data_IF_691701703105
#
_entry.id   IF_691701703105
#
_cell.length_a   1.000
_cell.length_b   1.000
_cell.length_c   1.000
_cell.angle_alpha   90.00
_cell.angle_beta   90.00
_cell.angle_gamma   90.00
#
_symmetry.space_group_name_H-M   'P 1'
#
loop_
_entity.id
_entity.type
_entity.pdbx_description
1 polymer ?
#
# COMPACT_ATOMS: atom_id res chain seq x y z
N UNK A 1 6.78 -11.39 10.60
CA UNK A 1 7.26 -10.99 11.89
C UNK A 1 7.74 -12.37 12.57
N UNK A 2 6.55 -13.01 12.55
CA UNK A 2 6.92 -14.67 13.74
C UNK A 2 8.09 -15.22 13.31
N UNK A 3 8.26 -15.39 11.64
CA UNK A 3 9.95 -15.87 11.43
C UNK A 3 11.10 -15.27 11.78
N UNK A 4 10.77 -13.52 12.03
CA UNK A 4 11.70 -12.83 12.02
C UNK A 4 12.37 -12.87 14.10
N UNK A 5 11.23 -13.18 14.81
CA UNK A 5 11.23 -13.26 15.99
C UNK A 5 11.73 -14.73 16.49
N UNK A 6 11.99 -15.51 15.66
CA UNK A 6 12.24 -16.58 15.80
C UNK A 6 13.93 -16.38 15.69
N UNK A 7 14.47 -16.09 14.48
CA UNK A 7 15.42 -15.94 13.92
C UNK A 7 15.92 -15.00 15.20
N UNK A 8 15.69 -14.22 15.69
CA UNK A 8 16.25 -13.52 16.74
C UNK A 8 16.11 -13.64 18.00
N UNK A 9 15.36 -14.60 18.09
CA UNK A 9 14.92 -15.14 19.79
C UNK A 9 14.04 -13.97 20.51
N UNK A 10 13.26 -13.35 19.84
CA UNK A 10 12.75 -12.01 20.73
C UNK A 10 11.81 -13.36 21.30
N UNK A 11 11.31 -12.00 22.40
CA UNK A 11 9.79 -12.71 23.05
C UNK A 11 8.80 -12.11 22.75
N UNK A 12 8.49 -11.26 21.86
CA UNK A 12 7.59 -11.12 21.09
C UNK A 12 7.81 -10.80 19.77
N UNK A 13 6.66 -11.13 18.13
CA UNK A 13 6.90 -10.21 17.35
C UNK A 13 7.20 -9.11 17.22
N UNK A 14 8.40 -8.69 16.54
CA UNK A 14 8.70 -7.21 16.17
C UNK A 14 7.83 -6.66 15.60
N UNK A 15 7.81 -5.43 15.27
CA UNK A 15 7.01 -4.34 14.95
C UNK A 15 7.36 -3.95 13.18
N UNK A 16 6.56 -3.92 12.33
CA UNK A 16 7.38 -3.51 11.28
C UNK A 16 8.18 -2.39 11.01
N UNK A 17 7.95 -1.48 11.67
CA UNK A 17 8.36 -0.05 11.75
C UNK A 17 9.83 -0.66 12.39
N UNK A 18 10.12 -1.63 13.15
CA UNK A 18 11.45 -1.94 14.19
C UNK A 18 12.88 -2.51 12.72
N UNK A 19 11.56 -3.17 11.60
CA UNK A 19 12.21 -3.73 11.09
C UNK A 19 12.96 -3.44 9.61
N UNK A 20 11.77 -2.48 9.03
CA UNK A 20 11.81 -1.92 7.88
C UNK A 20 12.11 -0.22 8.09
N UNK A 21 13.06 0.55 6.76
CA UNK A 21 13.43 1.61 7.15
C UNK A 21 12.55 2.74 6.86
N UNK A 22 11.71 1.76 5.20
CA UNK A 22 10.75 2.44 4.50
C UNK A 22 9.79 1.37 4.40
N UNK A 23 8.78 2.23 4.32
CA UNK A 23 7.13 1.13 4.63
C UNK A 23 5.98 2.51 3.28
N UNK A 24 5.85 1.88 2.82
CA UNK A 24 5.12 2.45 1.44
C UNK A 24 3.75 2.25 1.00
N UNK A 25 2.53 2.21 0.49
CA UNK A 25 1.50 2.22 -0.28
C UNK A 25 0.89 3.05 -0.49
N UNK A 26 -0.44 2.54 -1.36
CA UNK A 26 -1.08 3.28 -2.42
C UNK A 26 -2.48 2.65 -2.23
N UNK A 27 -3.74 3.64 -2.26
CA UNK A 27 -5.06 3.14 -2.09
C UNK A 27 -4.71 2.47 -0.43
N UNK A 28 -5.57 1.37 -0.46
CA UNK A 28 -5.63 0.24 0.96
C UNK A 28 -4.24 0.03 1.50
N UNK A 29 -3.37 -0.15 0.95
CA UNK A 29 -1.99 -0.13 1.02
C UNK A 29 -1.66 0.89 1.78
N UNK A 30 -1.91 1.96 1.46
CA UNK A 30 -1.51 3.66 1.85
C UNK A 30 -1.89 3.75 3.69
N UNK A 31 -2.80 2.83 3.54
CA UNK A 31 -4.02 2.45 5.21
C UNK A 31 -2.83 1.92 5.81
N UNK A 32 -2.69 0.83 5.63
CA UNK A 32 -1.84 -0.25 6.10
C UNK A 32 -0.55 0.08 6.46
N UNK A 33 0.28 1.29 4.88
CA UNK A 33 1.55 1.69 5.64
C UNK A 33 1.55 3.21 6.51
N UNK A 34 0.21 3.31 6.51
CA UNK A 34 0.57 4.46 8.03
C UNK A 34 -0.01 3.65 9.57
N UNK A 35 -0.63 2.44 9.25
CA UNK A 35 -0.73 1.87 10.29
C UNK A 35 -0.12 1.63 11.06
N UNK A 36 1.22 0.68 10.06
CA UNK A 36 2.22 0.31 10.51
C UNK A 36 3.73 0.88 10.86
N UNK A 37 3.21 1.79 9.70
CA UNK A 37 5.17 2.69 10.03
C UNK A 37 4.80 3.68 10.89
N UNK A 38 3.36 5.16 9.90
CA UNK A 38 3.53 5.92 10.61
C UNK A 38 2.85 6.53 12.20
N UNK A 39 1.66 5.68 12.50
CA UNK A 39 1.01 5.02 13.49
C UNK A 39 1.67 4.25 14.63
N UNK A 40 2.71 3.41 14.18
CA UNK A 40 3.43 2.32 14.78
C UNK A 40 2.46 1.21 15.35
N UNK A 41 1.52 1.01 14.45
CA UNK A 41 0.30 -0.24 15.36
C UNK A 41 1.34 -1.35 15.24
N UNK A 42 0.75 -2.36 16.42
CA UNK A 42 0.57 -3.45 15.98
C UNK A 42 0.33 -4.16 15.56
N UNK A 43 0.44 -5.48 14.64
CA UNK A 43 0.36 -5.81 13.47
C UNK A 43 -1.35 -6.78 13.97
N UNK A 44 -1.30 -7.01 14.71
CA UNK A 44 -2.90 -6.86 15.49
C UNK A 44 -3.95 -6.11 15.52
N UNK A 45 -3.48 -5.08 16.19
CA UNK A 45 -4.30 -3.68 15.90
C UNK A 45 -4.65 -3.14 14.84
N UNK A 46 -3.78 -3.22 13.47
CA UNK A 46 -3.61 -2.54 12.87
C UNK A 46 -4.94 -3.92 11.97
N UNK A 47 -4.55 -5.55 11.85
CA UNK A 47 -5.65 -5.98 11.75
C UNK A 47 -7.15 -5.80 11.84
N UNK A 48 -7.31 -5.63 13.36
CA UNK A 48 -8.91 -5.33 13.46
C UNK A 48 -9.19 -3.91 13.39
N UNK A 49 -8.29 -2.66 12.95
CA UNK A 49 -8.72 -1.74 13.05
C UNK A 49 -8.89 -1.33 11.66
N UNK A 50 -8.15 -2.16 10.36
CA UNK A 50 -8.78 -2.49 9.08
C UNK A 50 -9.91 -2.97 9.07
N UNK A 51 -10.36 -3.88 9.77
CA UNK A 51 -11.10 -4.95 10.06
C UNK A 51 -12.75 -3.81 10.13
N UNK A 52 -12.28 -2.76 10.87
CA UNK A 52 -13.52 -2.30 11.57
C UNK A 52 -13.64 -0.97 10.75
N UNK A 53 -12.84 -0.39 9.89
CA UNK A 53 -12.79 0.51 8.44
C UNK A 53 -13.71 0.09 7.18
N UNK A 54 -13.05 -1.18 6.45
CA UNK A 54 -13.76 -2.10 5.93
C UNK A 54 -15.27 -1.90 6.10
N UNK A 55 -15.83 -2.57 7.16
CA UNK A 55 -16.99 -2.42 7.61
C UNK A 55 -17.58 -1.44 7.73
N UNK A 56 -17.21 0.04 8.35
CA UNK A 56 -17.65 1.01 8.51
C UNK A 56 -17.81 1.76 6.87
N UNK A 57 -16.65 1.64 6.24
CA UNK A 57 -16.96 2.53 5.01
C UNK A 57 -17.59 1.65 3.73
N UNK A 58 -17.32 0.54 3.26
CA UNK A 58 -18.11 -0.43 2.59
C UNK A 58 -19.15 -1.20 2.40
N UNK A 59 -20.34 -1.11 3.87
CA UNK A 59 -21.45 -1.34 4.26
C UNK A 59 -22.40 -0.67 3.76
N UNK A 60 -22.59 0.62 3.54
CA UNK A 60 -23.29 1.92 2.81
C UNK A 60 -22.98 2.39 1.45
N UNK A 61 -23.58 1.48 0.32
CA UNK A 61 -23.50 2.16 -0.88
C UNK A 61 -24.38 3.78 -1.19
N UNK A 62 -24.38 4.60 -2.02
CA UNK A 62 -24.69 5.55 -1.79
C UNK A 62 -25.96 5.44 -2.75
N UNK A 63 -26.58 5.70 -2.93
CA UNK A 63 -27.91 5.45 -3.99
C UNK A 63 -28.30 6.24 -5.40
N UNK A 64 -27.45 7.10 -5.24
CA UNK A 64 -27.26 8.42 -6.41
C UNK A 64 -26.10 9.06 -5.87
N UNK A 65 -25.71 9.68 -7.01
CA UNK A 65 -24.02 10.88 -7.00
C UNK A 65 -23.39 10.01 -7.73
N UNK A 66 -22.18 11.07 -7.50
CA UNK A 66 -20.55 10.41 -7.81
C UNK A 66 -20.13 9.19 -6.59
N UNK A 67 -19.42 8.27 -7.19
CA UNK A 67 -18.76 7.38 -6.53
C UNK A 67 -19.97 6.44 -5.63
N UNK A 68 -19.27 5.30 -5.35
CA UNK A 68 -19.99 4.26 -4.89
C UNK A 68 -20.49 4.16 -3.19
N UNK A 69 -19.54 4.92 -2.28
CA UNK A 69 -19.03 5.45 -1.12
C UNK A 69 -19.15 6.37 -0.65
N UNK A 70 -19.17 6.55 0.60
CA UNK A 70 -19.07 7.92 1.52
C UNK A 70 -17.92 8.54 1.86
N UNK A 71 -17.28 9.61 1.01
CA UNK A 71 -16.20 9.99 1.82
C UNK A 71 -16.11 10.50 3.25
N UNK A 72 -17.37 11.01 3.75
CA UNK A 72 -17.61 11.09 5.21
C UNK A 72 -17.16 10.17 5.69
N UNK A 73 -18.03 9.25 5.73
CA UNK A 73 -17.46 7.66 6.27
C UNK A 73 -16.26 7.26 5.97
N UNK A 74 -15.66 7.31 5.70
CA UNK A 74 -14.23 6.87 5.03
C UNK A 74 -13.33 7.93 6.56
N UNK A 75 -13.42 8.86 6.05
CA UNK A 75 -13.09 10.59 6.86
C UNK A 75 -13.21 10.08 8.08
N UNK A 76 -14.40 9.78 8.35
CA UNK A 76 -14.68 9.23 10.08
C UNK A 76 -14.09 7.86 10.61
N UNK A 77 -14.52 7.14 9.94
CA UNK A 77 -13.62 5.79 10.30
C UNK A 77 -11.97 5.83 10.38
N UNK A 78 -11.33 6.34 9.17
CA UNK A 78 -9.76 7.10 9.29
C UNK A 78 -9.23 7.67 10.18
N UNK A 79 -10.43 9.40 11.02
CA UNK A 79 -9.59 9.98 11.97
C UNK A 79 -9.96 8.99 13.18
N UNK A 80 -10.92 8.40 13.61
CA UNK A 80 -11.28 7.12 15.08
C UNK A 80 -9.73 6.75 15.02
N UNK A 81 -9.50 6.46 13.88
CA UNK A 81 -8.02 5.16 14.12
C UNK A 81 -6.94 5.91 14.46
N UNK A 82 -6.89 7.48 13.81
CA UNK A 82 -5.89 8.00 14.13
C UNK A 82 -5.61 8.67 15.80
N UNK A 83 -6.89 9.13 15.95
CA UNK A 83 -7.66 9.32 17.40
C UNK A 83 -7.12 8.39 18.58
N UNK A 84 -7.08 7.15 18.35
CA UNK A 84 -6.95 5.84 18.82
C UNK A 84 -5.60 5.49 19.25
N UNK A 85 -4.97 5.81 17.76
CA UNK A 85 -3.62 5.74 17.83
C UNK A 85 -2.44 7.42 18.31
N UNK A 86 -2.76 8.09 18.78
CA UNK A 86 -2.27 9.24 18.56
C UNK A 86 -2.79 10.53 20.01
N UNK A 87 -4.09 10.00 19.95
CA UNK A 87 -4.67 11.12 20.99
C UNK A 87 -5.16 12.51 20.14
N UNK A 88 -4.97 12.33 18.61
CA UNK A 88 -4.95 13.97 17.92
C UNK A 88 -5.61 13.51 16.58
N UNK A 89 -7.04 13.03 16.48
CA UNK A 89 -7.73 12.75 14.89
C UNK A 89 -7.35 13.80 13.83
N UNK A 90 -6.53 14.36 13.74
CA UNK A 90 -6.05 15.23 12.59
C UNK A 90 -4.51 15.22 12.82
N UNK A 91 -3.68 14.59 13.36
CA UNK A 91 -2.44 14.06 13.37
C UNK A 91 -1.92 14.19 12.42
N UNK A 92 -0.45 15.24 11.96
CA UNK A 92 0.06 15.52 10.58
C UNK A 92 0.75 14.12 9.63
N UNK A 93 0.58 14.48 8.59
CA UNK A 93 1.27 13.41 8.07
C UNK A 93 3.37 13.25 8.45
N UNK A 94 3.35 14.35 8.20
CA UNK A 94 4.88 14.99 8.34
C UNK A 94 5.29 15.00 9.76
N UNK A 95 6.05 13.99 10.30
CA UNK A 95 6.60 14.01 11.58
C UNK A 95 7.19 15.13 11.98
N UNK A 96 6.71 15.71 13.30
CA UNK A 96 7.15 17.33 13.71
C UNK A 96 8.92 16.76 13.94
N UNK A 97 9.35 15.71 14.42
CA UNK A 97 10.12 15.32 15.12
C UNK A 97 11.04 14.21 14.35
N UNK A 98 11.92 13.66 13.67
CA UNK A 98 12.19 12.71 13.22
C UNK A 98 13.94 12.16 13.26
N UNK A 99 14.23 11.11 14.10
CA UNK A 99 14.78 10.77 14.07
C UNK A 99 15.70 9.86 13.28
N UNK A 100 17.53 9.96 12.87
CA UNK A 100 17.67 9.26 12.14
C UNK A 100 17.62 7.40 12.33
N UNK A 101 17.59 6.71 11.26
CA UNK A 101 17.32 6.03 11.71
C UNK A 101 15.83 5.36 11.41
N UNK A 102 15.05 5.86 11.70
CA UNK A 102 13.59 6.14 12.17
C UNK A 102 13.08 5.76 11.02
N UNK A 103 11.53 4.57 10.93
CA UNK A 103 11.06 4.34 10.23
C UNK A 103 10.03 5.16 9.09
N UNK A 104 10.79 5.98 7.75
CA UNK A 104 9.91 6.04 7.11
C UNK A 104 8.63 5.79 6.48
N UNK A 105 7.60 6.62 6.83
CA UNK A 105 6.00 6.43 6.23
C UNK A 105 5.81 6.98 4.67
N UNK A 106 5.64 6.37 3.30
CA UNK A 106 5.69 6.93 2.43
C UNK A 106 4.55 6.51 1.72
N UNK A 107 3.24 7.82 1.23
CA UNK A 107 2.02 7.70 0.60
C UNK A 107 2.13 7.95 -0.38
N UNK A 108 1.68 7.83 -1.81
CA UNK A 108 1.40 8.02 -2.74
C UNK A 108 -0.34 8.46 -3.44
N UNK A 109 -0.59 9.48 -3.69
CA UNK A 109 -1.82 10.23 -4.42
C UNK A 109 -1.76 10.77 -5.85
N UNK A 110 -2.41 10.29 -6.78
CA UNK A 110 -2.14 10.83 -8.05
C UNK A 110 -3.05 12.72 -8.23
N UNK A 111 -2.18 13.50 -8.87
CA UNK A 111 -3.07 14.57 -9.09
C UNK A 111 -4.30 14.26 -10.20
N UNK A 112 -5.26 15.14 -9.66
CA UNK A 112 -6.68 15.25 -10.51
C UNK A 112 -5.99 15.94 -12.14
N UNK A 113 -5.31 16.74 -12.10
CA UNK A 113 -5.03 17.60 -12.69
C UNK A 113 -4.17 17.02 -13.72
N UNK A 114 -3.37 16.24 -12.93
CA UNK A 114 -1.70 15.78 -14.61
C UNK A 114 -1.51 14.35 -14.17
N UNK A 115 -2.49 13.86 -14.86
CA UNK A 115 -2.81 12.24 -14.38
C UNK A 115 -1.88 11.67 -15.73
N UNK A 116 -2.01 12.49 -16.61
CA UNK A 116 -1.47 11.94 -18.02
C UNK A 116 0.38 11.33 -17.86
N UNK A 117 0.86 11.33 -17.26
CA UNK A 117 2.22 11.51 -17.21
C UNK A 117 2.76 9.98 -15.98
N UNK A 118 1.34 9.75 -15.48
CA UNK A 118 1.95 8.61 -14.63
C UNK A 118 2.59 8.86 -13.42
N UNK A 119 2.69 10.00 -13.09
CA UNK A 119 3.68 10.76 -11.77
C UNK A 119 2.80 10.83 -10.63
N UNK A 120 2.88 9.82 -9.72
CA UNK A 120 2.52 9.84 -8.21
C UNK A 120 3.11 11.31 -7.63
N UNK A 121 2.08 12.31 -6.66
CA UNK A 121 2.27 13.02 -5.67
C UNK A 121 2.45 12.13 -4.59
N UNK A 122 4.27 12.26 -3.57
CA UNK A 122 4.70 11.76 -2.67
C UNK A 122 4.31 12.54 -1.52
N UNK A 123 3.99 11.97 -0.30
CA UNK A 123 3.64 12.03 1.10
C UNK A 123 4.27 11.83 1.73
N UNK A 124 5.24 11.99 2.35
CA UNK A 124 6.56 11.54 3.37
C UNK A 124 6.27 12.13 4.91
N UNK A 125 6.41 10.77 5.34
CA UNK A 125 6.37 11.42 7.18
C UNK A 125 7.48 12.21 7.61
N UNK A 126 8.49 12.08 6.29
CA UNK A 126 9.71 13.17 7.39
C UNK A 126 9.86 14.37 6.33
N UNK A 127 10.57 14.87 6.11
CA UNK A 127 11.01 16.35 4.72
C UNK A 127 11.63 15.82 4.21
N UNK A 128 11.63 16.00 3.18
CA UNK A 128 11.82 15.30 1.69
C UNK A 128 12.44 17.06 1.09
N UNK A 129 13.58 17.20 0.38
CA UNK A 129 14.01 18.68 -0.44
C UNK A 129 12.94 18.93 -1.33
N UNK A 130 12.62 17.88 -2.08
CA UNK A 130 11.55 18.39 -3.34
C UNK A 130 10.03 17.21 -3.87
N UNK A 131 9.23 17.85 -4.33
CA UNK A 131 8.40 17.29 -5.17
C UNK A 131 7.17 16.78 -3.77
N UNK A 132 7.40 16.63 -2.83
CA UNK A 132 6.46 16.70 -1.77
C UNK A 132 4.93 17.23 -2.52
N UNK A 133 3.63 16.51 -1.44
CA UNK A 133 2.97 16.97 -1.65
C UNK A 133 2.39 18.22 -0.64
N UNK A 134 1.42 18.82 -0.54
CA UNK A 134 0.94 19.91 0.27
C UNK A 134 1.11 19.14 2.06
N UNK A 135 1.29 19.89 3.15
CA UNK A 135 0.95 19.69 4.57
C UNK A 135 -0.42 19.02 4.60
N UNK A 136 -0.53 18.12 4.78
CA UNK A 136 -2.00 17.73 5.43
C UNK A 136 -1.86 16.77 6.54
N UNK A 137 -2.70 16.16 7.33
CA UNK A 137 -3.67 15.16 7.98
C UNK A 137 -3.80 13.94 7.62
N UNK A 138 -3.22 12.86 8.03
CA UNK A 138 -2.95 11.36 7.62
C UNK A 138 -3.94 11.21 7.32
N UNK A 139 -5.37 11.59 7.73
CA UNK A 139 -6.65 11.05 6.88
C UNK A 139 -7.01 11.66 5.95
N UNK A 140 -6.82 12.63 5.55
CA UNK A 140 -6.58 13.95 4.16
C UNK A 140 -5.91 13.01 3.21
N UNK A 141 -4.57 12.79 3.32
CA UNK A 141 -4.05 11.98 2.38
C UNK A 141 -4.56 10.79 2.24
N UNK A 142 -4.84 9.95 3.38
CA UNK A 142 -5.35 8.49 2.95
C UNK A 142 -7.06 9.08 2.36
N UNK A 143 -7.80 9.77 2.31
CA UNK A 143 -9.22 10.12 1.26
C UNK A 143 -8.67 10.20 0.39
N UNK A 144 -7.44 10.99 -0.04
CA UNK A 144 -6.99 11.43 -1.61
C UNK A 144 -6.61 10.21 -2.44
N UNK A 145 -5.56 9.54 -1.57
CA UNK A 145 -4.89 7.79 -2.22
C UNK A 145 -6.14 6.89 -2.47
N UNK A 146 -7.55 6.56 -1.47
CA UNK A 146 -8.51 6.30 -1.56
C UNK A 146 -9.40 6.82 -2.75
N UNK A 147 -9.17 7.86 -3.19
CA UNK A 147 -10.17 8.58 -4.10
C UNK A 147 -10.51 8.50 -5.64
N UNK A 148 -10.68 7.38 -5.62
CA UNK A 148 -10.77 6.27 -6.73
C UNK A 148 -12.35 6.78 -7.46
N UNK A 149 -12.19 7.53 -8.92
CA UNK A 149 -13.53 7.64 -9.28
C UNK A 149 -15.24 7.16 -9.33
N UNK A 150 -14.85 6.12 -8.91
CA UNK A 150 -15.67 4.76 -8.86
C UNK A 150 -16.13 4.13 -7.91
N UNK A 151 -14.65 5.07 -7.06
CA UNK A 151 -15.74 4.63 -5.68
C UNK A 151 -15.71 6.12 -4.48
N UNK A 152 -14.97 6.52 -4.67
CA UNK A 152 -15.18 8.06 -3.95
C UNK A 152 -14.85 9.36 -4.70
N UNK A 153 -15.58 10.42 -4.13
CA UNK A 153 -15.44 11.78 -4.83
C UNK A 153 -13.67 12.04 -5.21
N UNK A 154 -13.17 12.66 -6.00
CA UNK A 154 -11.72 13.47 -5.79
C UNK A 154 -11.86 14.32 -4.34
N UNK A 155 -10.48 14.25 -3.96
CA UNK A 155 -10.47 14.64 -2.65
C UNK A 155 -9.35 16.31 -2.94
N UNK A 156 -9.68 17.15 -1.84
CA UNK A 156 -8.62 18.45 -2.14
C UNK A 156 -7.93 18.57 -0.64
N UNK A 157 -6.80 19.27 -0.68
CA UNK A 157 -6.21 19.06 0.37
C UNK A 157 -5.64 20.52 0.22
N UNK A 158 -5.21 21.24 1.10
CA UNK A 158 -5.17 22.55 1.25
C UNK A 158 -6.25 23.67 1.79
N UNK A 159 -6.19 24.94 1.55
CA UNK A 159 -6.96 25.74 1.77
C UNK A 159 -7.04 26.63 0.25
N UNK A 160 -8.48 26.53 -0.20
CA UNK A 160 -8.99 27.22 -0.96
C UNK A 160 -8.52 29.10 -1.03
N UNK A 161 -8.18 29.53 -2.34
CA UNK A 161 -8.09 28.89 -3.93
C UNK A 161 -6.83 28.29 -3.73
N UNK A 162 -5.66 27.83 -3.57
CA UNK A 162 -5.08 27.00 -3.50
C UNK A 162 -4.81 25.64 -3.53
N UNK A 163 -5.92 25.11 -3.06
CA UNK A 163 -6.24 23.50 -2.61
C UNK A 163 -5.95 22.90 -4.11
N UNK A 164 -5.33 21.74 -3.64
CA UNK A 164 -4.59 20.76 -4.53
C UNK A 164 -5.80 19.41 -4.80
N UNK A 165 -6.42 19.47 -5.93
CA UNK A 165 -7.24 18.25 -6.30
C UNK A 165 -6.63 16.82 -6.39
N UNK A 166 -6.60 15.93 -5.75
CA UNK A 166 -6.09 14.55 -6.02
C UNK A 166 -7.09 13.74 -6.01
N UNK A 167 -6.57 12.46 -6.47
CA UNK A 167 -7.52 10.70 -7.21
C UNK A 167 -6.71 9.86 -6.63
N UNK A 168 -7.46 8.65 -6.49
CA UNK A 168 -6.42 7.23 -6.66
C UNK A 168 -5.42 7.36 -7.14
N UNK A 169 -4.12 6.78 -6.45
CA UNK A 169 -2.81 6.63 -7.09
C UNK A 169 -2.97 5.26 -7.86
N UNK A 170 -3.99 4.23 -7.46
CA UNK A 170 -4.30 3.16 -8.26
C UNK A 170 -4.51 3.79 -9.94
N UNK A 171 -4.72 4.96 -10.56
CA UNK A 171 -5.01 5.02 -12.04
C UNK A 171 -3.75 5.56 -12.47
N UNK A 172 -2.44 4.69 -12.14
CA UNK A 172 -1.07 4.53 -12.50
C UNK A 172 0.36 4.59 -12.16
N UNK A 173 -0.07 4.31 -10.75
CA UNK A 173 0.63 3.78 -9.30
C UNK A 173 0.60 2.47 -8.41
N UNK A 174 -0.54 1.72 -8.74
CA UNK A 174 -1.25 0.93 -7.83
C UNK A 174 -0.06 0.17 -7.15
N UNK A 175 1.04 -0.24 -7.97
CA UNK A 175 2.04 -0.55 -7.33
C UNK A 175 3.43 0.23 -7.19
N UNK A 176 3.80 0.93 -6.23
CA UNK A 176 4.47 2.10 -6.39
C UNK A 176 5.99 1.66 -5.87
N UNK A 177 6.49 0.94 -5.90
CA UNK A 177 7.87 0.20 -6.07
C UNK A 177 8.72 0.56 -6.98
N UNK A 178 8.61 1.50 -8.45
CA UNK A 178 9.22 2.05 -9.22
C UNK A 178 9.59 3.68 -8.60
N UNK A 179 8.88 4.08 -8.03
CA UNK A 179 9.00 5.32 -7.13
C UNK A 179 9.13 5.65 -5.90
N UNK A 180 8.57 4.19 -5.19
CA UNK A 180 9.62 3.93 -3.82
C UNK A 180 10.72 3.74 -4.19
N UNK A 181 11.45 3.21 -5.03
CA UNK A 181 12.89 2.98 -5.12
C UNK A 181 13.90 4.61 -5.61
N UNK A 182 13.28 4.93 -6.46
CA UNK A 182 13.66 6.34 -7.04
C UNK A 182 13.93 7.12 -5.25
N UNK A 183 12.51 7.58 -4.85
CA UNK A 183 12.82 8.02 -3.49
C UNK A 183 13.70 7.35 -2.41
N UNK A 184 13.89 6.36 -2.04
CA UNK A 184 14.59 5.66 -1.33
C UNK A 184 16.05 6.30 -1.78
N UNK A 185 16.50 6.50 -3.19
CA UNK A 185 17.67 7.20 -3.41
C UNK A 185 17.91 8.41 -2.76
N UNK A 186 16.96 8.79 -3.15
CA UNK A 186 17.24 10.65 -2.72
C UNK A 186 17.23 10.75 -0.76
N UNK A 187 16.58 9.85 -0.46
CA UNK A 187 16.51 10.07 1.12
C UNK A 187 17.57 9.20 1.66
N UNK A 188 18.00 8.01 0.71
CA UNK A 188 18.89 7.58 1.88
C UNK A 188 20.06 7.43 0.66
N UNK A 189 21.04 8.75 -0.13
CA UNK A 189 22.02 8.65 -1.28
C UNK A 189 23.54 7.36 -0.79
N UNK A 190 23.47 7.43 0.61
CA UNK A 190 25.02 6.67 0.71
C UNK A 190 24.10 5.05 1.36
N UNK A 191 23.17 4.94 1.04
CA UNK A 191 22.70 2.95 1.47
C UNK A 191 22.19 3.08 0.20
N UNK A 192 22.56 1.14 0.38
CA UNK A 192 22.22 0.19 -0.74
C UNK A 192 20.73 -0.11 -0.06
N UNK A 193 20.16 -0.33 -1.04
CA UNK A 193 18.57 -1.57 -0.77
C UNK A 193 19.16 -3.20 -0.56
N UNK A 194 18.80 -3.35 0.71
CA UNK A 194 18.84 -4.84 1.07
C UNK A 194 18.32 -5.99 1.01
N UNK A 195 16.55 -4.92 0.80
CA UNK A 195 15.41 -6.15 0.74
C UNK A 195 14.77 -5.64 0.74
N UNK A 196 13.43 -5.88 -0.34
CA UNK A 196 12.56 -5.43 -0.83
C UNK A 196 11.44 -6.60 -0.36
N UNK A 197 10.67 -6.57 0.38
CA UNK A 197 9.12 -7.05 0.22
C UNK A 197 7.74 -6.33 0.08
N UNK A 198 7.52 -6.58 -1.01
CA UNK A 198 6.18 -6.48 -1.93
C UNK A 198 5.23 -7.16 -1.58
N UNK A 199 3.86 -6.60 -0.60
CA UNK A 199 2.76 -7.86 -0.61
C UNK A 199 1.86 -6.86 -1.50
N UNK A 200 1.02 -7.99 -2.17
CA UNK A 200 0.04 -7.58 -3.26
C UNK A 200 -1.89 -7.85 -2.84
N UNK A 201 -2.84 -7.46 -3.12
CA UNK A 201 -4.22 -7.90 -2.42
C UNK A 201 -4.87 -9.07 -2.96
N UNK A 202 -4.08 -9.93 -3.55
CA UNK A 202 -4.26 -10.75 -4.41
C UNK A 202 -4.34 -10.78 -6.19
N UNK A 203 -4.26 -12.15 -6.66
CA UNK A 203 -4.41 -11.97 -7.85
C UNK A 203 -6.16 -11.88 -8.63
N UNK A 204 -6.80 -11.09 -9.32
CA UNK A 204 -7.74 -11.89 -10.02
C UNK A 204 -7.92 -12.44 -11.11
N UNK A 205 -7.90 -13.34 -11.04
CA UNK A 205 -7.80 -14.66 -12.52
C UNK A 205 -8.27 -14.23 -13.56
N UNK A 206 -8.37 -12.87 -14.11
CA UNK A 206 -9.23 -12.62 -15.01
C UNK A 206 -8.80 -11.16 -15.65
N UNK A 207 -7.70 -10.92 -16.22
CA UNK A 207 -7.34 -9.70 -17.06
C UNK A 207 -8.38 -10.06 -18.29
N UNK A 208 -9.41 -10.61 -18.22
CA UNK A 208 -10.61 -10.94 -19.06
C UNK A 208 -12.19 -10.28 -18.75
N UNK A 209 -12.68 -9.74 -19.05
CA UNK A 209 -14.17 -9.32 -18.56
C UNK A 209 -14.87 -10.62 -18.25
N UNK A 210 -15.16 -10.91 -17.29
CA UNK A 210 -15.91 -11.69 -16.31
C UNK A 210 -17.04 -11.96 -17.41
N UNK A 211 -17.19 -13.16 -17.76
CA UNK A 211 -18.09 -13.87 -18.60
C UNK A 211 -19.31 -14.24 -17.84
N UNK A 212 -19.33 -14.36 -16.37
CA UNK A 212 -20.21 -14.54 -15.24
C UNK A 212 -21.19 -13.35 -14.77
N UNK A 213 -22.56 -14.02 -15.09
CA UNK A 213 -23.53 -13.45 -14.63
C UNK A 213 -23.98 -12.54 -13.33
N UNK A 214 -23.04 -13.78 -12.50
CA UNK A 214 -23.47 -13.40 -11.08
C UNK A 214 -22.72 -11.86 -10.34
N UNK A 215 -21.70 -11.67 -10.70
CA UNK A 215 -20.33 -10.38 -10.62
C UNK A 215 -20.81 -9.05 -11.62
N UNK A 216 -21.96 -9.16 -12.66
CA UNK A 216 -22.31 -8.22 -13.08
C UNK A 216 -23.50 -7.76 -12.56
N UNK A 217 -23.99 -8.04 -11.60
CA UNK A 217 -25.58 -7.57 -10.99
C UNK A 217 -24.99 -6.51 -9.72
N UNK A 218 -23.55 -6.43 -9.14
CA UNK A 218 -23.36 -5.59 -8.14
C UNK A 218 -22.74 -4.44 -8.11
N UNK A 219 -21.71 -4.91 -9.31
CA UNK A 219 -20.64 -3.63 -9.91
C UNK A 219 -20.98 -3.16 -11.23
N UNK A 220 -20.70 -1.85 -11.32
CA UNK A 220 -20.97 -0.79 -12.87
C UNK A 220 -19.38 -1.23 -13.37
N UNK A 221 -19.56 -1.42 -14.71
CA UNK A 221 -19.19 -1.78 -15.72
C UNK A 221 -17.40 -0.93 -15.81
N UNK A 222 -17.94 0.33 -15.57
CA UNK A 222 -16.69 1.06 -15.59
C UNK A 222 -15.55 0.66 -14.36
N UNK A 223 -16.42 0.36 -13.03
CA UNK A 223 -15.87 -0.26 -11.97
C UNK A 223 -14.63 -1.24 -12.19
N UNK A 224 -15.33 -2.43 -12.95
CA UNK A 224 -14.87 -3.54 -13.32
C UNK A 224 -13.58 -3.36 -14.65
N UNK A 225 -13.83 -2.63 -15.05
CA UNK A 225 -12.54 -1.99 -16.12
C UNK A 225 -11.25 -1.16 -15.11
N UNK A 226 -12.02 -0.24 -14.24
CA UNK A 226 -10.74 -0.04 -13.74
C UNK A 226 -9.98 -0.72 -12.53
N UNK A 227 -10.40 -1.52 -12.07
CA UNK A 227 -9.88 -2.86 -11.53
C UNK A 227 -9.06 -3.59 -12.39
N UNK A 228 -9.50 -4.14 -13.65
CA UNK A 228 -8.43 -4.47 -14.34
C UNK A 228 -7.65 -4.02 -14.64
N UNK A 229 -7.76 -2.51 -15.05
CA UNK A 229 -6.74 -1.70 -15.38
C UNK A 229 -5.22 -1.74 -14.26
N UNK A 230 -5.70 -1.34 -12.72
CA UNK A 230 -5.32 -1.19 -11.49
C UNK A 230 -4.68 -2.74 -11.60
N UNK A 231 -5.17 -3.60 -11.72
CA UNK A 231 -4.65 -5.30 -11.36
C UNK A 231 -3.25 -5.43 -13.11
N UNK A 232 -3.67 -4.81 -13.81
CA UNK A 232 -2.22 -4.68 -14.96
C UNK A 232 -1.80 -4.04 -14.72
N UNK A 233 -1.28 -3.20 -14.25
CA UNK A 233 -0.23 -2.08 -14.00
C UNK A 233 0.46 -2.80 -12.60
N UNK A 234 -0.06 -3.38 -11.82
CA UNK A 234 0.38 -3.64 -10.59
C UNK A 234 1.11 -4.86 -10.74
N UNK A 235 0.65 -5.92 -11.58
CA UNK A 235 1.52 -6.84 -11.80
C UNK A 235 2.70 -6.47 -13.55
N UNK A 236 2.65 -5.81 -14.27
CA UNK A 236 3.22 -4.89 -14.81
C UNK A 236 4.58 -4.46 -14.03
N UNK A 237 4.49 -3.97 -13.16
CA UNK A 237 5.56 -3.26 -12.20
C UNK A 237 5.95 -4.65 -11.73
N UNK A 238 5.56 -5.69 -10.90
CA UNK A 238 5.55 -6.71 -10.06
C UNK A 238 7.34 -7.43 -11.23
N UNK A 239 6.49 -7.44 -11.91
CA UNK A 239 7.18 -8.00 -13.59
C UNK A 239 8.78 -7.57 -13.80
N UNK A 240 8.22 -6.32 -13.79
CA UNK A 240 10.03 -5.08 -14.10
C UNK A 240 10.43 -5.47 -12.86
N UNK A 241 10.10 -5.19 -11.81
CA UNK A 241 11.15 -5.64 -10.52
C UNK A 241 11.70 -6.93 -10.35
N UNK A 242 11.01 -8.22 -10.60
CA UNK A 242 11.63 -9.72 -10.68
C UNK A 242 12.89 -9.49 -11.63
N UNK A 243 12.40 -8.91 -12.93
CA UNK A 243 13.64 -8.64 -13.95
C UNK A 243 14.65 -7.96 -13.68
N UNK A 244 14.36 -6.77 -12.96
CA UNK A 244 15.37 -5.96 -12.33
C UNK A 244 16.24 -6.77 -11.00
N UNK A 245 15.51 -7.34 -10.01
CA UNK A 245 16.08 -8.08 -9.49
C UNK A 245 16.55 -9.48 -9.89
N UNK A 246 16.38 -10.04 -10.50
CA UNK A 246 16.79 -11.65 -11.11
C UNK A 246 18.30 -11.98 -10.80
N UNK A 247 18.99 -11.04 -10.92
CA UNK A 247 20.45 -11.63 -10.19
C UNK A 247 20.97 -11.16 -9.04
N UNK A 248 19.90 -10.77 -8.50
CA UNK A 248 20.15 -10.25 -6.62
C UNK A 248 19.30 -11.50 -5.75
N UNK A 249 19.89 -12.91 -5.36
CA UNK A 249 19.55 -13.11 -4.82
C UNK A 249 19.00 -12.74 -3.43
N UNK A 250 17.63 -13.00 -3.04
CA UNK A 250 17.58 -12.53 -1.48
C UNK A 250 17.17 -10.62 -1.29
N UNK A 251 17.05 -10.13 -2.85
CA UNK A 251 16.75 -8.98 -2.59
C UNK A 251 15.28 -8.27 -2.42
N UNK A 252 14.73 -9.34 -3.75
CA UNK A 252 12.97 -8.94 -4.17
C UNK A 252 12.20 -10.26 -3.75
N UNK A 253 11.52 -10.04 -2.92
CA UNK A 253 10.04 -10.98 -2.40
C UNK A 253 8.48 -10.42 -3.09
N UNK A 254 7.86 -10.55 -3.60
CA UNK A 254 6.62 -10.48 -4.10
C UNK A 254 5.99 -11.53 -3.34
N UNK A 255 5.26 -11.36 -2.58
CA UNK A 255 4.04 -11.92 -2.06
C UNK A 255 2.54 -11.58 -2.40
N UNK A 256 2.07 -12.29 -3.32
CA UNK A 256 0.63 -12.17 -3.61
C UNK A 256 -0.02 -13.56 -3.87
N UNK A 257 -1.76 -13.50 -3.56
CA UNK A 257 -2.04 -14.68 -3.28
C UNK A 257 -2.89 -15.24 -4.56
N UNK A 258 -2.70 -15.73 -5.38
CA UNK A 258 -2.48 -16.26 -6.86
C UNK A 258 -3.95 -16.54 -6.79
N UNK A 259 -4.47 -17.42 -5.89
CA UNK A 259 -5.69 -18.22 -6.04
C UNK A 259 -6.81 -18.05 -4.99
N UNK A 260 -8.23 -17.77 -5.29
CA UNK A 260 -9.35 -18.21 -4.27
C UNK A 260 -9.72 -16.43 -3.83
N UNK A 261 -8.97 -15.46 -4.02
CA UNK A 261 -9.63 -14.10 -4.04
C UNK A 261 -10.39 -13.74 -5.02
N UNK A 262 -10.53 -14.05 -6.08
CA UNK A 262 -11.47 -13.75 -7.68
C UNK A 262 -12.42 -13.21 -7.33
N UNK A 263 -13.61 -13.87 -6.26
CA UNK A 263 -14.39 -13.94 -6.28
C UNK A 263 -14.83 -12.91 -5.10
N UNK A 264 -14.17 -12.57 -4.08
CA UNK A 264 -13.58 -11.33 -2.99
C UNK A 264 -14.35 -9.66 -4.00
N UNK A 265 -15.22 -9.47 -3.87
CA UNK A 265 -15.32 -7.73 -4.25
C UNK A 265 -14.47 -6.92 -3.32
N UNK A 266 -14.09 -5.97 -4.22
CA UNK A 266 -12.99 -4.68 -3.51
C UNK A 266 -13.99 -4.20 -1.97
N UNK A 267 -14.93 -4.32 -2.59
CA UNK A 267 -16.13 -3.95 -1.28
C UNK A 267 -16.96 -4.74 -0.17
N UNK A 268 -16.44 -6.39 -0.23
CA UNK A 268 -16.68 -7.57 0.16
C UNK A 268 -16.14 -7.63 1.43
N UNK A 269 -16.52 -6.41 2.58
CA UNK A 269 -15.87 -6.56 3.59
C UNK A 269 -16.62 -7.78 4.56
N UNK A 270 -18.02 -8.08 3.84
CA UNK A 270 -18.20 -9.63 4.62
C UNK A 270 -17.52 -10.91 4.10
N UNK A 271 -16.37 -10.66 3.61
CA UNK A 271 -15.61 -11.82 3.00
C UNK A 271 -14.68 -12.12 3.34
N UNK A 272 -13.86 -10.93 4.84
CA UNK A 272 -13.05 -10.96 5.32
C UNK A 272 -12.61 -12.02 5.76
N UNK A 273 -13.28 -13.26 5.90
CA UNK A 273 -12.98 -14.77 6.50
C UNK A 273 -12.55 -15.36 5.52
N UNK A 274 -12.92 -15.30 4.65
CA UNK A 274 -12.47 -16.14 3.28
C UNK A 274 -11.17 -15.74 2.59
N UNK A 275 -11.03 -13.74 2.96
CA UNK A 275 -9.78 -13.34 2.77
C UNK A 275 -8.53 -14.17 4.30
N UNK A 276 -8.74 -13.89 5.18
CA UNK A 276 -8.25 -14.95 5.84
C UNK A 276 -7.43 -16.33 5.80
N UNK A 277 -8.98 -16.65 5.37
CA UNK A 277 -8.66 -18.53 4.66
C UNK A 277 -7.43 -18.67 3.84
N UNK A 278 -8.18 -18.06 2.69
CA UNK A 278 -7.19 -17.68 1.39
C UNK A 278 -5.88 -17.73 1.32
N UNK A 279 -5.74 -16.29 1.93
CA UNK A 279 -4.29 -15.86 2.54
C UNK A 279 -3.77 -16.95 3.57
N UNK A 280 -4.20 -17.48 4.58
CA UNK A 280 -3.83 -18.64 5.15
C UNK A 280 -3.02 -19.73 4.40
N UNK A 281 -4.09 -20.58 3.28
CA UNK A 281 -3.37 -21.05 2.69
C UNK A 281 -2.78 -21.16 1.83
N UNK A 282 -2.61 -20.00 0.99
CA UNK A 282 -1.51 -19.13 0.54
C UNK A 282 0.12 -19.56 0.99
N UNK A 283 -0.05 -19.02 2.39
CA UNK A 283 1.32 -19.13 2.66
C UNK A 283 2.05 -20.45 3.68
N UNK A 284 1.02 -21.49 3.58
CA UNK A 284 1.09 -22.84 3.53
C UNK A 284 1.98 -23.64 2.43
N UNK A 285 1.76 -23.25 1.04
CA UNK A 285 2.12 -23.65 -0.16
C UNK A 285 3.51 -23.32 0.39
N UNK A 286 4.01 -24.66 0.03
CA UNK A 286 5.95 -25.14 0.36
C UNK A 286 6.63 -23.92 -0.01
N UNK A 287 6.47 -23.06 -1.26
CA UNK A 287 7.22 -22.65 -2.29
C UNK A 287 7.23 -21.25 -1.67
N UNK A 288 6.08 -21.01 -1.20
CA UNK A 288 5.93 -19.53 -0.37
C UNK A 288 5.95 -19.23 0.81
N UNK A 289 6.23 -20.31 1.53
CA UNK A 289 6.54 -20.81 2.98
C UNK A 289 7.82 -19.97 3.07
N UNK A 290 8.59 -21.00 2.17
CA UNK A 290 10.44 -20.59 1.72
C UNK A 290 10.56 -19.73 1.39
N UNK A 291 9.86 -18.69 0.64
CA UNK A 291 9.93 -17.49 0.10
C UNK A 291 9.65 -16.30 1.08
N UNK A 292 9.44 -16.48 2.06
CA UNK A 292 8.59 -15.65 3.56
C UNK A 292 9.98 -16.36 4.77
N UNK A 293 10.23 -17.57 4.40
CA UNK A 293 11.67 -17.57 5.17
C UNK A 293 12.46 -16.85 4.95
N UNK A 294 13.09 -16.89 3.37
CA UNK A 294 14.03 -16.34 3.09
C UNK A 294 13.99 -14.68 3.10
N UNK A 295 12.51 -14.13 2.96
CA UNK A 295 12.52 -12.90 3.25
C UNK A 295 12.90 -12.31 4.52
N UNK A 296 12.72 -13.26 5.77
CA UNK A 296 12.75 -12.90 7.06
C UNK A 296 14.45 -12.68 7.48
N UNK A 297 14.77 -13.50 6.42
CA UNK A 297 16.70 -13.51 6.91
C UNK A 297 17.13 -12.53 6.24
N UNK A 298 16.59 -12.45 4.94
CA UNK A 298 16.91 -11.07 3.90
C UNK A 298 16.69 -9.90 4.88
N UNK A 299 15.38 -10.03 5.49
CA UNK A 299 14.79 -8.55 6.30
C UNK A 299 16.41 -8.19 7.55
N UNK A 300 16.41 -9.75 8.25
CA UNK A 300 16.91 -10.08 10.04
C UNK A 300 18.26 -9.55 9.06
N UNK A 301 19.51 -10.25 8.69
CA UNK A 301 20.45 -9.88 8.28
C UNK A 301 21.30 -8.34 7.18
N UNK A 302 20.26 -7.65 7.07
CA UNK A 302 20.29 -6.44 6.44
C UNK A 302 21.47 -6.42 4.96
N UNK A 303 22.26 -8.08 4.73
CA UNK A 303 23.31 -8.20 4.11
C UNK A 303 23.02 -7.14 2.71
N UNK A 304 24.70 -6.36 2.13
CA UNK A 304 24.44 -5.64 1.35
C UNK A 304 24.95 -6.40 -0.13
N UNK A 305 24.25 -6.88 -0.61
CA UNK A 305 23.85 -7.20 -2.29
C UNK A 305 24.45 -6.08 -3.38
N UNK A 306 25.88 -5.87 -3.15
CA UNK A 306 26.39 -4.71 -3.67
C UNK A 306 25.40 -4.98 -5.49
N UNK A 307 25.01 -3.39 -5.58
CA UNK A 307 24.96 -3.37 -7.16
C UNK A 307 25.96 -2.68 -7.59
N UNK A 308 26.01 -4.15 -8.70
CA UNK A 308 27.21 -3.67 -9.75
C UNK A 308 26.33 -3.41 -11.17
N UNK A 309 26.52 -1.85 -11.47
CA UNK A 309 26.14 -1.42 -12.91
C UNK A 309 26.98 -2.24 -13.96
N UNK A 310 26.08 -2.98 -14.55
CA UNK A 310 27.12 -4.42 -15.31
C UNK A 310 27.18 -3.03 -16.55
N UNK A 311 27.56 -1.68 -16.65
CA UNK A 311 27.73 -0.98 -17.63
C UNK A 311 29.08 -0.49 -17.72
N UNK A 312 29.86 -1.32 -17.57
CA UNK A 312 31.59 -1.42 -17.87
C UNK A 312 32.00 -2.76 -18.08
N UNK A 313 31.82 -3.56 -19.37
CA UNK A 313 32.95 -3.46 -20.05
C UNK A 313 32.31 -4.68 -21.77
N UNK A 314 32.62 -3.70 -22.90
CA UNK A 314 32.65 -4.14 -24.06
C UNK A 314 34.08 -4.95 -24.03
#
# INVERSE_FOLDING_TARGET
MKRIQRLEKLEAPPNPYDCFDVIAGTGTGAVQACMLGRLRMPVESAIESYANLAKGVFSEKKRYGSGSFKTTKLKESLRNIIQHATGDPDEPMLERKFTDGQCTTLVFAMSKHNMRAGIPIIFPSCQVAANAGPDCSIWQILCATMAHPEFFKSFDIGDPPLARSFVDAGLGCNNPLAHLLAEVKTLHPQRYVASVTSIGTGHTRTIQIPNTSFLRHFLPIPAIVAMKAIATDTERVAEEMARRFRSMDGVYFRLNVDQGLQDVGMDGWEQLSEVMGHTSAYMKLVDVSQKIDRAAQSINSRKATVWRDSTRKI
#
